data_IF_684416844503
#
_entry.id   IF_684416844503
#
_cell.length_a   1.000
_cell.length_b   1.000
_cell.length_c   1.000
_cell.angle_alpha   90.00
_cell.angle_beta   90.00
_cell.angle_gamma   90.00
#
_symmetry.space_group_name_H-M   'P 1'
#
loop_
_entity.id
_entity.type
_entity.pdbx_description
1 polymer ?
#
# COMPACT_ATOMS: atom_id res chain seq x y z
N UNK A 1 15.61 6.54 3.97
CA UNK A 1 14.71 6.13 4.12
C UNK A 1 13.82 5.34 3.11
N UNK A 2 13.91 4.14 2.81
CA UNK A 2 13.25 4.08 1.47
C UNK A 2 11.85 3.39 2.12
N UNK A 3 10.60 4.42 1.63
CA UNK A 3 9.07 3.93 1.27
C UNK A 3 8.96 3.17 0.89
N UNK A 4 8.50 2.29 1.39
CA UNK A 4 7.49 0.79 0.85
C UNK A 4 6.18 0.92 0.68
N UNK A 5 6.00 1.31 -1.21
CA UNK A 5 4.49 1.75 -1.34
C UNK A 5 3.78 0.66 -0.82
N UNK A 6 2.38 1.29 -1.11
CA UNK A 6 1.39 -0.39 -1.36
C UNK A 6 1.44 -0.66 -2.73
N UNK A 7 1.04 -1.59 -3.53
CA UNK A 7 1.00 -2.06 -4.64
C UNK A 7 -0.37 -1.10 -5.14
N UNK A 8 -1.08 -0.39 -4.45
CA UNK A 8 -2.08 0.29 -4.95
C UNK A 8 -1.26 1.92 -5.20
N UNK A 9 -0.59 2.04 -4.25
CA UNK A 9 0.42 3.48 -4.61
C UNK A 9 1.40 2.96 -5.91
N UNK A 10 2.34 2.06 -6.05
CA UNK A 10 2.66 1.91 -7.13
C UNK A 10 1.83 1.53 -8.54
N UNK A 11 0.71 1.48 -8.47
CA UNK A 11 -0.56 1.90 -9.57
C UNK A 11 -0.75 3.05 -9.87
N UNK A 12 -1.37 3.99 -8.64
CA UNK A 12 -1.47 4.90 -8.57
C UNK A 12 0.09 6.10 -9.14
N UNK A 13 0.91 5.91 -8.58
CA UNK A 13 2.63 6.46 -9.39
C UNK A 13 2.62 6.28 -10.70
N UNK A 14 1.86 5.27 -11.53
CA UNK A 14 1.33 5.21 -12.82
C UNK A 14 1.40 6.31 -13.88
N UNK A 15 2.05 7.03 -14.71
CA UNK A 15 2.49 7.83 -15.36
C UNK A 15 1.01 7.63 -16.44
N UNK A 16 0.49 8.73 -17.01
CA UNK A 16 -0.67 8.82 -18.17
C UNK A 16 -0.03 8.02 -19.26
N UNK A 17 1.51 8.05 -19.65
CA UNK A 17 2.25 7.30 -20.53
C UNK A 17 2.07 5.87 -20.07
N UNK A 18 1.29 5.43 -19.58
CA UNK A 18 1.69 4.07 -18.93
C UNK A 18 2.86 3.21 -17.60
N UNK A 19 3.88 4.20 -17.70
CA UNK A 19 5.04 3.64 -17.25
C UNK A 19 5.53 4.13 -15.52
N UNK A 20 6.32 3.76 -15.00
CA UNK A 20 6.92 4.79 -13.80
C UNK A 20 8.13 5.39 -14.41
N UNK A 21 8.32 6.21 -13.14
CA UNK A 21 9.50 7.39 -13.21
C UNK A 21 10.64 6.59 -13.10
N UNK A 22 11.88 6.25 -13.03
CA UNK A 22 12.97 5.93 -12.55
C UNK A 22 13.53 6.38 -11.35
N UNK A 23 13.22 7.66 -10.97
CA UNK A 23 13.77 8.07 -9.65
C UNK A 23 12.42 7.48 -8.61
N UNK A 24 11.19 7.87 -8.89
CA UNK A 24 10.40 6.89 -8.64
C UNK A 24 10.45 5.43 -8.33
N UNK A 25 11.19 4.75 -8.92
CA UNK A 25 11.13 3.25 -8.96
C UNK A 25 12.78 3.05 -8.13
N UNK A 26 13.57 4.11 -7.72
CA UNK A 26 14.59 4.24 -6.72
C UNK A 26 14.55 4.36 -5.55
N UNK A 27 13.23 5.06 -5.49
CA UNK A 27 12.68 5.41 -3.96
C UNK A 27 12.19 4.11 -3.60
N UNK A 28 11.28 3.54 -4.36
CA UNK A 28 11.23 2.43 -3.62
C UNK A 28 12.13 1.14 -3.64
N UNK A 29 13.41 1.57 -4.50
CA UNK A 29 14.44 0.30 -3.75
C UNK A 29 14.58 -0.38 -5.54
N UNK A 30 13.84 -0.42 -6.50
CA UNK A 30 13.48 -0.79 -7.50
C UNK A 30 14.56 -0.83 -8.66
N UNK A 31 15.41 -1.68 -8.90
CA UNK A 31 16.43 -1.61 -10.44
C UNK A 31 15.41 -0.67 -11.59
N UNK A 32 16.10 -0.23 -12.21
CA UNK A 32 15.86 0.02 -13.73
C UNK A 32 17.30 -0.41 -14.66
N UNK A 33 16.26 -0.76 -15.62
CA UNK A 33 15.05 -1.08 -16.22
C UNK A 33 14.11 -2.24 -15.38
N UNK A 34 13.17 -2.20 -15.22
CA UNK A 34 12.22 -2.73 -13.96
C UNK A 34 12.22 -4.37 -14.50
N UNK A 35 12.86 -5.13 -13.68
CA UNK A 35 12.67 -6.11 -14.15
C UNK A 35 11.07 -7.05 -14.24
N UNK A 36 11.22 -7.91 -14.91
CA UNK A 36 10.07 -8.67 -15.17
C UNK A 36 9.53 -9.37 -13.23
N UNK A 37 8.44 -8.75 -12.71
CA UNK A 37 7.67 -9.27 -12.12
C UNK A 37 8.42 -8.52 -10.82
N UNK A 38 8.61 -7.24 -10.82
CA UNK A 38 9.07 -6.23 -10.04
C UNK A 38 7.94 -5.88 -9.01
N UNK A 39 6.57 -5.83 -9.46
CA UNK A 39 5.64 -5.35 -9.03
C UNK A 39 5.07 -6.18 -8.08
N UNK A 40 5.18 -7.76 -8.26
CA UNK A 40 4.93 -8.85 -7.15
C UNK A 40 6.09 -8.62 -6.15
N UNK A 41 7.14 -8.83 -6.53
CA UNK A 41 8.61 -8.74 -5.35
C UNK A 41 8.37 -7.03 -4.44
N UNK A 42 7.54 -6.00 -5.10
CA UNK A 42 7.32 -5.05 -3.97
C UNK A 42 6.19 -5.19 -3.14
N UNK A 43 5.27 -6.01 -3.60
CA UNK A 43 3.93 -6.42 -3.40
C UNK A 43 4.13 -7.55 -1.95
N UNK A 44 5.12 -8.54 -2.18
CA UNK A 44 6.05 -9.34 -1.02
C UNK A 44 6.85 -8.25 0.13
N UNK A 45 7.19 -7.80 -0.44
CA UNK A 45 8.04 -6.52 0.83
C UNK A 45 7.41 -6.01 1.61
N UNK A 46 6.11 -5.43 0.85
CA UNK A 46 5.24 -4.61 1.77
C UNK A 46 4.34 -5.60 2.28
N UNK A 47 3.94 -6.54 2.18
CA UNK A 47 3.23 -7.53 3.02
C UNK A 47 4.37 -7.69 3.96
N UNK A 48 5.53 -8.51 3.74
CA UNK A 48 6.47 -8.96 4.88
C UNK A 48 6.88 -7.88 5.61
N UNK A 49 7.17 -6.67 5.46
CA UNK A 49 6.85 -5.37 6.22
C UNK A 49 5.89 -4.74 7.50
N UNK A 50 4.89 -5.45 6.90
CA UNK A 50 3.69 -5.64 8.08
C UNK A 50 3.70 -6.60 8.57
N UNK A 51 3.67 -6.40 10.13
CA UNK A 51 3.47 -7.31 10.90
C UNK A 51 2.22 -8.52 10.73
N UNK A 52 2.69 -8.91 10.33
CA UNK A 52 1.45 -10.51 9.86
C UNK A 52 0.97 -11.05 11.33
N UNK A 53 0.28 -10.13 12.22
CA UNK A 53 -0.80 -10.87 12.72
C UNK A 53 -1.81 -11.95 12.05
N UNK A 54 -1.86 -13.21 12.49
CA UNK A 54 -2.36 -13.73 12.04
C UNK A 54 -3.98 -13.50 12.29
N UNK A 55 -4.63 -13.41 10.89
CA UNK A 55 -5.99 -13.27 10.30
C UNK A 55 -6.61 -11.21 11.07
N UNK A 56 -6.48 -10.44 10.13
CA UNK A 56 -7.51 -9.58 10.12
C UNK A 56 -7.61 -8.77 8.30
N UNK A 57 -8.34 -8.12 8.13
CA UNK A 57 -9.04 -8.13 6.77
C UNK A 57 -8.38 -6.66 6.09
N UNK A 58 -9.18 -6.74 5.03
CA UNK A 58 -8.43 -5.59 3.82
C UNK A 58 -9.24 -4.37 5.11
N UNK A 59 -8.45 -3.06 4.63
CA UNK A 59 -8.22 -1.55 5.23
C UNK A 59 -9.92 -1.43 4.55
N UNK A 60 -11.29 -0.89 5.24
CA UNK A 60 -12.52 -0.59 4.89
C UNK A 60 -12.30 0.99 4.97
N UNK A 61 -12.73 1.70 3.89
CA UNK A 61 -13.40 3.08 4.13
C UNK A 61 -14.93 2.85 4.29
N UNK A 62 -15.17 3.54 5.97
CA UNK A 62 -16.62 3.55 5.83
C UNK A 62 -16.43 4.61 7.37
N UNK A 63 -16.76 5.35 7.35
CA UNK A 63 -17.07 6.18 9.08
C UNK A 63 -17.80 5.37 9.25
N UNK A 64 -17.69 4.89 10.47
CA UNK A 64 -18.44 4.71 11.55
C UNK A 64 -19.12 5.44 12.28
N UNK A 65 -20.33 5.75 11.60
CA UNK A 65 -21.27 6.89 11.94
C UNK A 65 -21.23 6.32 13.33
N UNK A 66 -20.57 7.39 14.70
CA UNK A 66 -21.12 7.63 15.81
C UNK A 66 -22.46 7.33 16.24
N UNK A 67 -22.47 5.69 16.51
CA UNK A 67 -23.56 4.97 16.96
C UNK A 67 -22.71 5.09 18.43
N UNK A 68 -22.31 5.62 19.17
CA UNK A 68 -22.00 5.71 20.80
C UNK A 68 -22.70 6.43 21.11
N UNK A 69 -23.70 7.09 21.12
CA UNK A 69 -24.81 7.82 21.35
C UNK A 69 -25.96 6.89 21.83
N UNK A 70 -26.18 5.86 23.32
CA UNK A 70 -27.27 5.75 23.88
C UNK A 70 -27.05 4.89 24.70
N UNK A 71 -25.92 4.73 25.32
CA UNK A 71 -25.69 4.33 26.67
C UNK A 71 -25.52 5.24 27.95
N UNK A 72 -25.71 6.47 27.84
CA UNK A 72 -25.96 7.12 29.07
C UNK A 72 -27.37 7.29 29.41
N UNK A 73 -27.92 6.49 30.28
CA UNK A 73 -28.97 6.63 30.71
C UNK A 73 -29.30 6.15 32.38
N UNK A 74 -28.91 6.41 33.34
CA UNK A 74 -29.59 7.03 34.69
C UNK A 74 -29.56 6.23 35.66
#
# INVERSE_FOLDING_TARGET
>A
MTDLPSPEEVEAARTPAGGWKRDQLAAWGVPWPPPKGWKDELAERWQAGRPAGPLAPPPTPAPADFAQDTLDFG
#
